data_IF_020309818761
#
_entry.id   IF_020309818761
#
_cell.length_a   1.000
_cell.length_b   1.000
_cell.length_c   1.000
_cell.angle_alpha   90.00
_cell.angle_beta   90.00
_cell.angle_gamma   90.00
#
_symmetry.space_group_name_H-M   'P 1'
#
loop_
_entity.id
_entity.type
_entity.pdbx_description
1 polymer ?
#
# COMPACT_ATOMS: atom_id res chain seq x y z
N UNK A 1 12.01 12.93 19.25
CA UNK A 1 10.80 13.48 18.72
C UNK A 1 10.13 12.38 17.75
N UNK A 2 9.10 13.21 16.50
CA UNK A 2 8.47 11.94 16.25
C UNK A 2 8.67 11.99 14.35
N UNK A 3 8.68 11.55 13.67
CA UNK A 3 8.60 11.54 12.04
C UNK A 3 7.29 10.87 11.84
N UNK A 4 6.30 11.57 10.84
CA UNK A 4 5.04 11.15 10.17
C UNK A 4 5.28 10.96 8.53
N UNK A 5 5.48 10.43 8.15
CA UNK A 5 4.82 9.86 6.79
C UNK A 5 3.00 9.75 6.32
N UNK A 6 2.62 10.81 5.61
CA UNK A 6 1.09 10.39 5.59
C UNK A 6 0.69 10.44 4.16
N UNK A 7 -0.41 9.61 3.99
CA UNK A 7 -1.11 9.79 2.71
C UNK A 7 -1.97 11.49 2.51
N UNK A 8 -1.90 12.12 1.16
CA UNK A 8 -2.01 12.87 0.15
C UNK A 8 -3.51 12.89 0.68
N UNK A 9 -3.66 14.33 0.60
CA UNK A 9 -5.70 14.98 0.94
C UNK A 9 -5.72 16.17 0.58
N UNK A 10 -6.76 16.41 0.21
CA UNK A 10 -7.32 17.51 -1.06
C UNK A 10 -6.86 19.11 -0.38
N UNK A 11 -6.84 18.62 1.14
CA UNK A 11 -6.78 19.78 2.26
C UNK A 11 -5.82 18.93 3.14
N UNK A 12 -4.96 20.16 4.04
CA UNK A 12 -3.98 19.70 5.17
C UNK A 12 -4.89 19.79 6.26
N UNK A 13 -6.33 19.77 6.54
CA UNK A 13 -7.06 20.73 7.34
C UNK A 13 -7.11 19.19 8.16
N UNK A 14 -7.51 19.42 9.79
CA UNK A 14 -7.76 18.47 10.26
C UNK A 14 -8.69 18.79 11.59
N UNK A 15 -9.48 18.38 12.46
CA UNK A 15 -10.78 18.60 13.07
C UNK A 15 -10.64 18.18 14.03
N UNK A 16 -10.79 18.73 15.57
CA UNK A 16 -10.65 17.86 16.51
C UNK A 16 -12.27 18.57 17.67
N UNK A 17 -12.52 17.50 17.84
CA UNK A 17 -13.98 17.74 19.22
C UNK A 17 -14.61 17.18 19.41
N UNK A 18 -15.44 17.22 20.55
CA UNK A 18 -15.88 16.01 21.22
C UNK A 18 -16.37 14.65 20.55
N UNK A 19 -16.62 14.89 19.24
CA UNK A 19 -17.24 13.56 18.74
C UNK A 19 -16.41 12.64 17.66
N UNK A 20 -15.34 13.55 17.78
CA UNK A 20 -14.23 13.14 16.96
C UNK A 20 -12.69 13.69 17.07
N UNK A 21 -12.06 12.55 16.59
CA UNK A 21 -10.21 13.25 16.89
C UNK A 21 -9.57 12.99 15.46
N UNK A 22 -9.28 13.96 15.42
CA UNK A 22 -8.00 13.95 13.50
C UNK A 22 -8.91 13.36 12.60
N UNK A 23 -10.25 14.08 12.22
CA UNK A 23 -10.88 14.09 11.14
C UNK A 23 -10.09 14.56 10.35
N UNK A 24 -10.53 13.71 9.10
CA UNK A 24 -9.71 14.88 8.08
C UNK A 24 -10.28 14.67 6.68
N UNK A 25 -10.46 14.72 5.41
CA UNK A 25 -11.11 14.97 4.08
C UNK A 25 -10.71 13.06 3.67
N UNK A 26 -11.29 12.68 2.71
CA UNK A 26 -10.98 11.49 2.36
C UNK A 26 -9.46 11.55 1.23
N UNK A 27 -9.12 10.51 1.19
CA UNK A 27 -7.52 10.63 0.45
C UNK A 27 -8.34 10.80 -1.16
N UNK A 28 -7.11 11.40 -1.92
CA UNK A 28 -7.46 11.49 -3.05
C UNK A 28 -7.67 10.11 -3.85
N UNK A 29 -8.55 10.24 -4.92
CA UNK A 29 -8.51 9.23 -6.08
C UNK A 29 -7.44 9.60 -7.18
N UNK A 30 -6.18 9.49 -6.50
CA UNK A 30 -5.24 9.98 -7.55
C UNK A 30 -4.31 8.93 -7.56
N UNK A 31 -4.36 7.24 -7.43
CA UNK A 31 -3.18 6.22 -7.27
C UNK A 31 -2.67 6.39 -8.56
N UNK A 32 -2.86 6.98 -9.52
CA UNK A 32 -1.43 6.80 -11.15
C UNK A 32 -0.88 7.76 -11.20
N UNK A 33 -1.46 9.36 -10.41
CA UNK A 33 -0.78 10.18 -10.52
C UNK A 33 0.50 10.08 -8.87
N UNK A 34 -0.24 9.49 -7.82
CA UNK A 34 0.61 9.66 -6.94
C UNK A 34 1.79 7.64 -7.24
N UNK A 35 1.79 7.18 -8.01
CA UNK A 35 2.62 6.23 -7.87
C UNK A 35 2.65 6.22 -10.04
N UNK A 36 2.48 7.46 -10.43
CA UNK A 36 3.67 7.40 -11.95
C UNK A 36 4.98 7.37 -11.47
N UNK A 37 6.04 7.35 -10.64
CA UNK A 37 7.42 7.50 -10.65
C UNK A 37 7.08 5.83 -10.46
N UNK A 38 6.56 5.32 -9.61
CA UNK A 38 6.85 3.84 -9.11
C UNK A 38 6.69 2.96 -9.97
N UNK A 39 5.53 3.18 -11.08
CA UNK A 39 4.89 2.28 -11.81
C UNK A 39 6.51 2.27 -13.25
N UNK A 40 6.71 3.84 -13.43
CA UNK A 40 7.61 3.88 -14.47
C UNK A 40 9.41 3.12 -13.93
N UNK A 41 9.61 3.36 -12.74
CA UNK A 41 10.68 2.10 -11.64
C UNK A 41 10.34 1.03 -11.70
N UNK A 42 9.07 0.51 -11.87
CA UNK A 42 8.99 -0.84 -11.83
C UNK A 42 9.16 -1.03 -13.27
N UNK A 43 8.25 -0.61 -14.35
CA UNK A 43 8.30 -1.25 -15.78
C UNK A 43 9.89 -0.75 -16.41
N UNK A 44 10.42 -0.05 -16.29
CA UNK A 44 12.44 0.27 -16.27
C UNK A 44 12.61 -1.54 -15.99
N UNK A 45 12.77 -1.29 -14.45
CA UNK A 45 13.09 -2.83 -13.82
C UNK A 45 12.71 -4.22 -14.59
N UNK A 46 11.21 -4.41 -14.74
CA UNK A 46 11.34 -5.33 -15.67
C UNK A 46 11.68 -5.65 -16.89
N UNK A 47 11.85 -4.33 -17.91
CA UNK A 47 12.07 -4.21 -18.86
C UNK A 47 14.05 -4.58 -19.22
N UNK A 48 14.81 -4.23 -18.08
CA UNK A 48 16.31 -4.62 -17.82
C UNK A 48 16.19 -6.27 -17.45
N UNK A 49 15.50 -6.56 -16.76
CA UNK A 49 15.36 -8.07 -16.57
C UNK A 49 15.15 -8.99 -17.70
N UNK A 50 14.10 -8.66 -18.52
CA UNK A 50 13.73 -9.00 -19.71
C UNK A 50 15.33 -9.05 -21.00
N UNK A 51 15.56 -7.64 -21.33
CA UNK A 51 16.85 -8.05 -21.41
C UNK A 51 18.22 -8.59 -21.27
N UNK A 52 18.18 -8.18 -20.06
CA UNK A 52 19.55 -9.03 -19.65
C UNK A 52 19.51 -10.71 -19.31
N UNK A 53 18.64 -11.30 -19.33
CA UNK A 53 18.18 -11.89 -18.47
C UNK A 53 18.73 -12.44 -16.80
N UNK A 54 18.09 -11.32 -15.85
CA UNK A 54 18.23 -11.26 -14.76
C UNK A 54 17.35 -11.55 -14.35
N UNK A 55 17.02 -12.16 -12.60
CA UNK A 55 15.91 -12.35 -12.22
C UNK A 55 15.10 -11.58 -12.18
N UNK A 56 13.56 -11.80 -12.31
CA UNK A 56 12.52 -11.31 -12.23
C UNK A 56 12.35 -10.21 -10.81
N UNK A 57 12.22 -9.29 -10.75
CA UNK A 57 11.97 -8.11 -9.44
C UNK A 57 10.92 -8.55 -8.76
N UNK A 58 9.91 -9.23 -9.36
CA UNK A 58 8.80 -9.91 -8.23
C UNK A 58 8.24 -10.85 -9.40
N UNK A 59 7.99 -12.33 -8.14
CA UNK A 59 7.93 -13.35 -8.80
C UNK A 59 6.45 -14.00 -8.42
N UNK A 60 5.92 -15.14 -9.04
CA UNK A 60 4.52 -16.10 -8.58
C UNK A 60 4.65 -16.24 -7.19
N UNK A 61 5.54 -16.48 -6.70
CA UNK A 61 5.87 -16.65 -5.32
C UNK A 61 5.19 -15.78 -4.36
N UNK A 62 5.92 -14.32 -4.95
CA UNK A 62 5.91 -13.23 -4.10
C UNK A 62 4.44 -13.23 -3.86
N UNK A 63 3.41 -13.18 -5.27
CA UNK A 63 2.48 -13.03 -5.12
C UNK A 63 1.40 -13.63 -4.42
N UNK A 64 1.75 -15.03 -4.13
CA UNK A 64 1.25 -16.32 -3.73
C UNK A 64 1.31 -16.11 -2.16
N UNK A 65 2.61 -15.48 -1.43
CA UNK A 65 2.47 -15.10 -0.13
C UNK A 65 1.81 -13.78 0.29
N UNK A 66 1.84 -13.06 -0.43
CA UNK A 66 1.29 -11.44 -0.56
C UNK A 66 -0.79 -12.07 -0.26
N UNK A 67 -0.85 -12.87 -1.14
CA UNK A 67 -2.74 -13.81 -0.84
C UNK A 67 -2.90 -13.90 -0.14
N UNK A 68 -1.92 -14.88 0.97
CA UNK A 68 -2.41 -15.92 1.93
C UNK A 68 -2.30 -14.98 2.83
N UNK A 69 -1.54 -13.89 2.95
CA UNK A 69 -1.47 -12.92 4.26
C UNK A 69 -2.93 -12.41 4.22
N UNK A 70 -3.70 -11.73 2.78
CA UNK A 70 -4.41 -11.55 3.03
C UNK A 70 -5.81 -12.13 2.92
N UNK A 71 -5.74 -13.74 3.12
CA UNK A 71 -6.48 -14.11 3.64
C UNK A 71 -6.54 -14.09 5.30
N UNK A 72 -5.34 -14.37 5.72
CA UNK A 72 -5.15 -14.73 6.88
C UNK A 72 -5.89 -13.11 7.86
N UNK A 73 -5.74 -11.81 7.31
CA UNK A 73 -6.07 -10.54 7.50
C UNK A 73 -7.29 -10.51 7.55
N UNK A 74 -8.22 -11.20 6.21
CA UNK A 74 -9.53 -11.50 6.16
C UNK A 74 -10.51 -12.63 7.19
N UNK A 75 -9.70 -13.25 7.53
CA UNK A 75 -10.39 -14.19 8.54
C UNK A 75 -10.18 -13.86 10.05
N UNK A 76 -9.00 -13.10 10.36
CA UNK A 76 -8.43 -12.32 11.49
C UNK A 76 -10.07 -11.16 12.03
N UNK A 77 -10.36 -10.48 11.12
CA UNK A 77 -10.92 -9.43 11.25
C UNK A 77 -12.84 -10.12 11.27
N UNK A 78 -13.17 -11.16 10.53
CA UNK A 78 -14.79 -11.72 10.70
C UNK A 78 -14.27 -12.55 11.78
N UNK A 79 -13.71 -12.93 12.08
CA UNK A 79 -12.93 -14.26 13.56
C UNK A 79 -12.64 -13.02 14.92
N UNK A 80 -12.23 -11.84 14.93
CA UNK A 80 -11.79 -11.42 15.88
C UNK A 80 -10.14 -12.05 16.63
N UNK A 81 -10.17 -13.31 16.04
CA UNK A 81 -9.34 -14.15 16.44
C UNK A 81 -8.05 -13.51 15.40
N UNK A 82 -6.77 -14.05 16.60
CA UNK A 82 -5.06 -14.48 15.59
C UNK A 82 -4.78 -15.33 14.78
N UNK A 83 -4.67 -14.90 13.65
CA UNK A 83 -4.70 -16.36 12.37
C UNK A 83 -2.88 -16.40 12.25
N UNK A 84 -2.60 -17.24 12.61
CA UNK A 84 -0.99 -18.00 12.11
C UNK A 84 -1.05 -17.98 10.27
N UNK A 85 0.07 -17.36 9.59
CA UNK A 85 0.31 -17.21 8.60
C UNK A 85 0.74 -18.50 7.96
#
# INVERSE_FOLDING_TARGET
>A
GMLLNENMRPTTLRRWGARETDARDRLLAFFLERYAEAYRAELDAFLRAVETGAPMPVTPRDGRQALRLADCALQSALSGETVAV
#
